data_IF_150481426966
#
_entry.id   IF_150481426966
#
_cell.length_a   1.000
_cell.length_b   1.000
_cell.length_c   1.000
_cell.angle_alpha   90.00
_cell.angle_beta   90.00
_cell.angle_gamma   90.00
#
_symmetry.space_group_name_H-M   'P 1'
#
loop_
_entity.id
_entity.type
_entity.pdbx_description
1 polymer ?
#
# COMPACT_ATOMS: atom_id res chain seq x y z
N UNK A 1 -15.06 0.91 -16.03
CA UNK A 1 -13.01 1.19 -15.84
C UNK A 1 -12.81 0.31 -16.43
N UNK A 2 -11.45 1.02 -16.90
CA UNK A 2 -10.64 -0.01 -17.96
C UNK A 2 -9.42 -0.72 -17.40
N UNK A 3 -9.69 -1.94 -17.48
CA UNK A 3 -8.79 -2.92 -16.79
C UNK A 3 -7.42 -2.78 -16.99
N UNK A 4 -6.80 -2.41 -15.79
CA UNK A 4 -5.05 -2.65 -15.84
C UNK A 4 -4.57 -3.32 -15.70
N UNK A 5 -3.19 -3.22 -17.11
CA UNK A 5 -2.46 -4.34 -17.35
C UNK A 5 -1.62 -4.82 -16.17
N UNK A 6 -0.74 -5.75 -16.00
CA UNK A 6 -0.61 -6.64 -14.87
C UNK A 6 0.69 -5.59 -14.72
N UNK A 7 1.97 -4.63 -15.19
CA UNK A 7 2.64 -3.90 -15.33
C UNK A 7 1.77 -2.49 -14.13
N UNK A 8 0.89 -2.49 -14.90
CA UNK A 8 0.17 -1.19 -14.46
C UNK A 8 -0.84 -1.39 -13.14
N UNK A 9 -0.66 -2.83 -12.81
CA UNK A 9 -1.36 -3.07 -11.76
C UNK A 9 -0.31 -2.87 -10.62
N UNK A 10 0.64 -3.90 -10.80
CA UNK A 10 2.08 -3.63 -9.89
C UNK A 10 2.62 -2.19 -9.59
N UNK A 11 2.44 -1.17 -10.55
CA UNK A 11 3.14 -0.08 -10.27
C UNK A 11 2.20 0.73 -9.74
N UNK A 12 0.85 0.69 -9.66
CA UNK A 12 -0.15 1.66 -8.89
C UNK A 12 0.35 0.81 -7.34
N UNK A 13 -0.16 -0.76 -7.39
CA UNK A 13 -0.29 -1.59 -5.67
C UNK A 13 1.30 -0.94 -4.70
N UNK A 14 2.58 -0.88 -5.73
CA UNK A 14 4.16 -0.69 -5.03
C UNK A 14 4.19 0.60 -4.54
N UNK A 15 3.52 1.67 -5.70
CA UNK A 15 3.15 3.03 -5.54
C UNK A 15 2.59 3.36 -4.23
N UNK A 16 1.52 2.62 -3.46
CA UNK A 16 0.31 3.05 -2.20
C UNK A 16 1.28 2.45 -1.40
N UNK A 17 2.06 0.90 -1.37
CA UNK A 17 2.82 1.01 -0.48
C UNK A 17 3.90 1.38 -0.18
N UNK A 18 4.43 2.09 -1.16
CA UNK A 18 5.41 3.13 -1.08
C UNK A 18 5.00 4.64 -0.13
N UNK A 19 3.86 5.31 -0.50
CA UNK A 19 3.34 6.29 0.37
C UNK A 19 3.36 5.79 1.59
N UNK A 20 2.87 4.47 2.07
CA UNK A 20 3.04 3.70 3.58
C UNK A 20 4.65 3.45 3.88
N UNK A 21 4.35 3.34 5.16
CA UNK A 21 5.66 2.56 6.22
C UNK A 21 6.07 3.49 7.48
N UNK A 22 6.78 3.24 8.40
CA UNK A 22 7.11 3.73 9.47
C UNK A 22 7.75 4.76 9.08
N UNK A 23 8.29 5.15 7.99
CA UNK A 23 9.36 6.46 7.37
C UNK A 23 8.11 7.90 7.50
N UNK A 24 6.63 7.70 7.34
CA UNK A 24 5.65 8.24 7.23
C UNK A 24 5.98 8.93 9.00
N UNK A 25 6.35 8.41 9.82
CA UNK A 25 6.11 8.82 11.34
C UNK A 25 7.01 10.42 11.18
N UNK A 26 8.36 10.61 10.24
CA UNK A 26 9.23 11.05 10.33
C UNK A 26 8.83 12.07 9.60
N UNK A 27 7.73 12.50 8.62
CA UNK A 27 7.54 13.57 8.06
C UNK A 27 6.84 14.95 8.74
N UNK A 28 6.40 15.96 8.01
CA UNK A 28 6.42 17.33 8.57
C UNK A 28 4.33 16.85 8.15
N UNK A 29 3.87 17.81 8.90
CA UNK A 29 2.21 17.54 9.22
C UNK A 29 1.81 17.90 7.38
N UNK A 30 2.14 18.78 6.89
CA UNK A 30 1.78 19.00 5.16
C UNK A 30 1.82 17.97 4.75
N UNK A 31 3.71 17.30 4.51
CA UNK A 31 3.42 15.94 3.59
C UNK A 31 2.62 14.71 3.81
N UNK A 32 2.59 14.25 5.19
CA UNK A 32 1.81 13.14 5.88
C UNK A 32 0.33 13.90 5.00
N UNK A 33 -0.21 15.02 5.14
CA UNK A 33 -1.97 15.51 4.42
C UNK A 33 -1.55 14.81 2.64
N UNK A 34 -0.83 15.01 2.15
CA UNK A 34 -0.52 15.76 0.32
C UNK A 34 -0.41 13.69 0.70
N UNK A 35 0.49 12.76 1.11
CA UNK A 35 1.06 11.28 0.78
C UNK A 35 -0.07 10.67 0.89
N UNK A 36 -1.04 10.88 2.33
CA UNK A 36 -2.13 9.81 3.23
C UNK A 36 -3.34 10.50 2.72
N UNK A 37 -3.61 11.43 2.62
CA UNK A 37 -5.06 11.74 3.04
C UNK A 37 -5.42 12.67 1.60
N UNK A 38 -4.40 13.31 0.65
CA UNK A 38 -4.72 13.27 -0.87
C UNK A 38 -4.28 11.94 -1.92
N UNK A 39 -3.22 11.76 -2.06
CA UNK A 39 -2.25 10.60 -3.10
C UNK A 39 -3.07 8.90 -2.84
N UNK A 40 -2.92 8.63 -1.36
CA UNK A 40 -2.65 7.30 -0.84
C UNK A 40 -4.49 7.14 -0.63
N UNK A 41 -5.29 8.04 -0.35
CA UNK A 41 -6.65 7.84 -0.16
C UNK A 41 -7.30 7.57 -1.28
N UNK A 42 -7.37 8.73 -2.42
CA UNK A 42 -7.41 8.72 -4.20
C UNK A 42 -7.21 7.10 -4.25
N UNK A 43 -6.03 6.14 -4.03
CA UNK A 43 -5.26 5.42 -4.87
C UNK A 43 -5.58 4.12 -4.29
N UNK A 44 -5.60 3.78 -2.39
CA UNK A 44 -5.32 2.48 -1.69
C UNK A 44 -6.90 1.85 -2.05
N UNK A 45 -7.60 1.98 -2.19
CA UNK A 45 -8.72 1.19 -2.81
C UNK A 45 -9.19 0.73 -3.95
N UNK A 46 -8.33 1.06 -4.75
CA UNK A 46 -8.02 0.52 -6.43
C UNK A 46 -7.00 -0.54 -6.33
N UNK A 47 -5.90 0.03 -6.00
CA UNK A 47 -4.44 -0.48 -5.78
C UNK A 47 -4.38 -1.64 -5.11
N UNK A 48 -5.10 -1.86 -3.82
CA UNK A 48 -5.36 -2.75 -2.97
C UNK A 48 -6.52 -3.77 -3.31
N UNK A 49 -7.26 -3.50 -4.14
CA UNK A 49 -8.06 -4.23 -4.55
C UNK A 49 -8.15 -5.44 -4.60
N UNK A 50 -9.21 -6.66 -4.02
CA UNK A 50 -9.22 -7.74 -4.88
C UNK A 50 -8.62 -8.52 -6.18
N UNK A 51 -9.37 -7.27 -7.18
CA UNK A 51 -8.85 -7.55 -8.73
C UNK A 51 -7.41 -7.14 -8.75
N UNK A 52 -6.89 -6.09 -7.93
CA UNK A 52 -5.31 -5.90 -8.45
C UNK A 52 -4.63 -7.07 -7.86
N UNK A 53 -5.09 -7.48 -6.46
CA UNK A 53 -4.53 -9.10 -5.96
C UNK A 53 -4.69 -10.10 -6.80
N UNK A 54 -5.54 -10.35 -7.52
CA UNK A 54 -5.99 -11.55 -8.09
C UNK A 54 -4.96 -11.94 -9.36
N UNK A 55 -5.31 -10.04 -10.15
CA UNK A 55 -3.98 -10.39 -11.24
C UNK A 55 -2.35 -10.57 -10.82
N UNK A 56 -2.19 -9.92 -9.62
CA UNK A 56 -0.54 -9.79 -9.55
C UNK A 56 -0.28 -11.58 -8.82
N UNK A 57 -1.51 -12.23 -8.24
CA UNK A 57 -1.30 -13.31 -8.05
C UNK A 57 -0.97 -14.40 -9.56
N UNK A 58 -2.49 -14.12 -10.61
CA UNK A 58 -2.28 -14.80 -11.22
C UNK A 58 -1.41 -14.55 -12.06
N UNK A 59 -0.28 -13.82 -12.32
CA UNK A 59 1.34 -13.95 -13.06
C UNK A 59 2.43 -13.86 -11.91
N UNK A 60 2.08 -14.30 -10.89
CA UNK A 60 3.27 -15.16 -9.78
C UNK A 60 4.17 -13.97 -9.04
N UNK A 61 3.32 -12.67 -9.35
CA UNK A 61 4.58 -11.54 -9.25
C UNK A 61 3.89 -11.37 -7.27
N UNK A 62 2.49 -11.31 -6.85
CA UNK A 62 2.61 -11.95 -5.72
C UNK A 62 1.91 -13.00 -5.05
N UNK A 63 2.37 -14.03 -3.97
CA UNK A 63 1.95 -14.61 -3.71
C UNK A 63 0.46 -14.78 -2.77
N UNK A 64 0.03 -16.55 -2.33
CA UNK A 64 -1.16 -15.70 -1.63
C UNK A 64 -1.13 -15.31 -0.25
N UNK A 65 0.38 -15.61 0.56
CA UNK A 65 0.59 -14.43 1.54
C UNK A 65 0.73 -13.32 1.60
N UNK A 66 1.06 -12.91 0.52
CA UNK A 66 1.16 -11.88 0.21
C UNK A 66 -0.30 -10.73 -0.24
N UNK A 67 -1.24 -11.81 -0.93
CA UNK A 67 -2.40 -11.17 -0.95
C UNK A 67 -2.81 -11.27 0.12
N UNK A 68 -2.89 -11.82 1.12
CA UNK A 68 -3.84 -11.71 2.16
C UNK A 68 -3.47 -10.82 3.36
N UNK A 69 -1.93 -10.36 3.12
CA UNK A 69 -1.30 -9.22 3.80
C UNK A 69 -1.74 -8.07 3.34
N UNK A 70 -2.20 -8.08 2.08
CA UNK A 70 -2.65 -6.49 1.13
C UNK A 70 -4.00 -6.42 1.23
N UNK A 71 -4.70 -7.65 1.88
CA UNK A 71 -6.11 -7.56 2.08
C UNK A 71 -6.11 -7.29 3.33
N UNK A 72 -5.62 -7.52 4.37
CA UNK A 72 -5.49 -6.68 5.53
C UNK A 72 -5.10 -5.57 5.75
N UNK A 73 -4.21 -4.88 5.26
CA UNK A 73 -3.79 -3.79 5.13
C UNK A 73 -4.72 -2.82 4.60
N UNK A 74 -5.59 -3.13 3.12
CA UNK A 74 -7.44 -2.67 3.24
C UNK A 74 -8.10 -2.09 3.68
N UNK A 75 -8.17 -3.64 4.50
CA UNK A 75 -9.47 -3.81 5.75
C UNK A 75 -9.04 -2.33 6.39
N UNK A 76 -7.79 -2.90 7.30
CA UNK A 76 -6.93 -1.66 8.72
C UNK A 76 -7.68 -0.10 7.95
N UNK A 77 -7.07 0.28 6.51
CA UNK A 77 -6.91 1.64 5.51
C UNK A 77 -8.51 1.82 5.99
N UNK A 78 -9.12 0.91 5.53
CA UNK A 78 -10.58 1.46 5.25
C UNK A 78 -11.27 1.45 6.93
N UNK A 79 -11.64 0.75 7.78
CA UNK A 79 -11.33 0.88 9.35
C UNK A 79 -11.08 2.55 9.79
N UNK A 80 -10.04 2.73 9.47
CA UNK A 80 -9.31 4.58 10.15
C UNK A 80 -10.23 5.20 9.05
N UNK A 81 -10.04 5.10 7.75
CA UNK A 81 -10.92 6.24 7.09
C UNK A 81 -12.55 6.71 7.51
N UNK A 82 -13.14 5.07 7.85
CA UNK A 82 -14.53 5.29 8.22
C UNK A 82 -14.81 5.67 9.70
N UNK A 83 -13.48 5.84 10.48
CA UNK A 83 -13.28 6.13 11.47
C UNK A 83 -13.57 7.73 12.05
N UNK A 84 -14.17 8.63 12.48
CA UNK A 84 -14.15 9.93 12.58
C UNK A 84 -13.45 10.44 13.40
N UNK A 85 -12.59 9.87 13.95
CA UNK A 85 -11.13 9.99 15.16
C UNK A 85 -9.52 9.98 14.76
N UNK A 86 -10.20 8.93 13.79
CA UNK A 86 -8.36 7.79 13.33
C UNK A 86 -7.49 8.63 11.89
N UNK A 87 -8.69 9.37 11.02
CA UNK A 87 -8.73 9.96 9.77
C UNK A 87 -8.28 11.61 10.18
N UNK A 88 -6.50 11.48 10.38
CA UNK A 88 -6.11 13.08 10.54
C UNK A 88 -4.61 12.59 10.83
N UNK A 89 -3.68 14.28 10.58
CA UNK A 89 -2.14 14.02 10.82
C UNK A 89 -1.80 13.43 12.34
N UNK A 90 -2.40 13.91 13.12
CA UNK A 90 -2.41 13.59 14.44
C UNK A 90 -2.61 12.08 14.91
N UNK A 91 -3.33 11.57 14.14
CA UNK A 91 -3.64 10.00 14.51
C UNK A 91 -2.34 9.36 14.47
N UNK A 92 -2.43 9.48 12.98
CA UNK A 92 -1.20 9.37 11.89
C UNK A 92 0.27 9.12 12.89
N UNK A 93 0.58 10.41 13.32
CA UNK A 93 1.81 10.61 14.28
C UNK A 93 2.12 9.58 15.71
N UNK A 94 0.50 9.52 16.26
CA UNK A 94 0.63 9.02 17.21
C UNK A 94 -0.40 7.41 17.87
N UNK A 95 -1.26 7.34 17.34
CA UNK A 95 -2.10 5.88 17.58
C UNK A 95 -1.17 4.96 17.32
N UNK A 96 -1.49 4.00 17.80
CA UNK A 96 -1.29 2.39 17.75
C UNK A 96 -1.83 1.85 16.29
N UNK A 97 -2.76 2.04 15.62
CA UNK A 97 -3.61 1.34 15.00
C UNK A 97 -2.94 1.93 13.17
N UNK A 98 -2.81 3.63 13.42
CA UNK A 98 -1.82 3.82 12.30
C UNK A 98 -0.16 2.99 12.06
N UNK A 99 0.55 3.03 13.52
CA UNK A 99 1.50 2.64 13.40
C UNK A 99 1.44 0.91 13.38
N UNK A 100 0.07 0.11 13.21
CA UNK A 100 -0.20 -1.43 12.83
C UNK A 100 -0.09 -1.06 11.11
N UNK A 101 -1.14 -0.42 10.16
CA UNK A 101 -0.95 0.05 9.28
C UNK A 101 0.03 0.31 8.75
N UNK A 102 0.93 1.27 9.39
CA UNK A 102 2.60 1.27 8.93
C UNK A 102 3.07 0.49 8.51
N UNK A 103 3.38 -0.39 9.80
CA UNK A 103 4.22 -1.75 9.93
C UNK A 103 4.01 -2.73 9.16
N UNK A 104 2.78 -2.98 8.97
CA UNK A 104 2.15 -3.87 7.81
C UNK A 104 2.65 -3.59 6.26
N UNK A 105 2.32 -2.31 6.02
CA UNK A 105 2.79 -1.98 4.34
C UNK A 105 4.66 -2.49 4.53
N UNK A 106 5.12 -1.74 5.74
CA UNK A 106 6.65 -2.51 5.15
C UNK A 106 6.80 -3.42 5.39
N UNK A 107 6.31 -4.64 6.35
CA UNK A 107 6.52 -6.17 6.38
C UNK A 107 6.30 -6.75 4.60
N UNK A 108 5.15 -6.01 4.04
CA UNK A 108 4.69 -6.63 2.81
C UNK A 108 5.96 -6.03 2.26
N UNK A 109 6.33 -4.90 1.64
CA UNK A 109 7.55 -4.20 0.95
C UNK A 109 8.77 -5.59 1.14
N UNK A 110 9.08 -5.72 2.73
CA UNK A 110 10.27 -6.26 2.53
C UNK A 110 10.11 -7.45 2.50
N UNK A 111 8.77 -8.33 2.26
CA UNK A 111 8.26 -9.59 1.58
C UNK A 111 8.73 -9.53 0.19
N UNK A 112 8.18 -8.65 -0.85
CA UNK A 112 8.45 -8.53 -2.27
C UNK A 112 9.45 -8.24 -2.44
N UNK A 113 10.66 -7.65 -1.55
CA UNK A 113 11.83 -7.78 -1.77
C UNK A 113 13.01 -8.57 -1.74
N UNK A 114 12.33 -9.91 -0.88
CA UNK A 114 12.72 -10.92 -0.52
C UNK A 114 12.20 -12.11 -2.12
N UNK A 115 11.69 -11.30 -2.47
CA UNK A 115 11.05 -12.32 -3.61
C UNK A 115 11.89 -11.76 -5.09
N UNK A 116 11.92 -10.32 -5.29
CA UNK A 116 12.31 -10.02 -5.92
C UNK A 116 13.36 -9.03 -5.66
N UNK A 117 14.55 -9.31 -7.16
CA UNK A 117 15.59 -7.85 -6.92
C UNK A 117 15.05 -6.70 -7.39
N UNK A 118 15.99 -5.51 -6.95
CA UNK A 118 15.32 -4.42 -7.41
C UNK A 118 15.76 -4.24 -9.24
N UNK A 119 16.65 -5.42 -9.65
CA UNK A 119 16.49 -5.35 -11.22
C UNK A 119 15.44 -5.99 -11.95
N UNK A 120 14.47 -7.18 -10.95
CA UNK A 120 13.19 -7.48 -11.54
C UNK A 120 12.19 -7.02 -11.32
N UNK A 121 12.07 -6.14 -10.04
CA UNK A 121 11.64 -5.52 -9.98
C UNK A 121 10.98 -4.54 -11.13
N UNK A 122 12.03 -3.46 -11.60
CA UNK A 122 12.27 -2.89 -12.53
C UNK A 122 11.94 -3.28 -13.97
N UNK A 123 12.02 -4.59 -14.07
CA UNK A 123 11.52 -5.68 -15.24
C UNK A 123 9.82 -5.60 -15.60
N UNK A 124 9.66 -5.96 -14.10
CA UNK A 124 7.71 -5.74 -13.56
C UNK A 124 7.48 -4.56 -13.88
N UNK A 125 7.93 -3.42 -13.50
CA UNK A 125 7.23 -2.35 -13.78
C UNK A 125 7.59 -1.59 -15.60
N UNK A 126 8.18 -2.47 -16.25
CA UNK A 126 8.49 -2.12 -17.47
C UNK A 126 9.46 -0.66 -17.72
N UNK A 127 10.91 -1.01 -16.61
CA UNK A 127 11.52 -0.03 -17.01
C UNK A 127 12.68 -0.19 -17.51
#
# INVERSE_FOLDING_TARGET
MKKLTTEESFAYYLSSLNRLGMHVLNLEDAEIEYEIFEELASDYPASLSQYTRGVLEDNDIIDRNLSLLSKQLQTKLLELEKGDILWNVEAVKTSAQWKEVLRLSDEIKELIHQKWTDEELDYLLGK
#
